data_IF_740206924124
#
_entry.id   IF_740206924124
#
_cell.length_a   1.000
_cell.length_b   1.000
_cell.length_c   1.000
_cell.angle_alpha   90.00
_cell.angle_beta   90.00
_cell.angle_gamma   90.00
#
_symmetry.space_group_name_H-M   'P 1'
#
loop_
_entity.id
_entity.type
_entity.pdbx_description
1 polymer ?
#
# COMPACT_ATOMS: atom_id res chain seq x y z
N UNK A 1 9.62 31.40 0.50
CA UNK A 1 9.56 30.13 1.39
C UNK A 1 8.31 29.37 0.42
N UNK A 2 7.96 28.07 -0.10
CA UNK A 2 7.24 27.21 -0.54
C UNK A 2 6.73 25.90 1.06
N UNK A 3 5.83 26.33 1.05
CA UNK A 3 4.79 25.31 2.19
C UNK A 3 5.00 23.90 1.35
N UNK A 4 5.69 22.95 2.42
CA UNK A 4 5.77 21.55 2.27
C UNK A 4 4.67 20.85 2.41
N UNK A 5 3.95 20.14 1.60
CA UNK A 5 2.55 19.64 1.50
C UNK A 5 2.42 18.69 2.45
N UNK A 6 1.71 18.85 3.27
CA UNK A 6 1.46 17.48 4.60
C UNK A 6 1.54 16.26 4.25
N UNK A 7 1.05 15.63 2.80
CA UNK A 7 1.57 14.66 2.31
C UNK A 7 2.78 13.85 2.03
N UNK A 8 3.80 15.03 2.09
CA UNK A 8 4.87 14.53 1.78
C UNK A 8 5.38 14.73 3.51
N UNK A 9 4.77 15.44 4.15
CA UNK A 9 4.91 15.46 5.75
C UNK A 9 4.49 14.44 6.82
N UNK A 10 3.28 13.74 5.93
CA UNK A 10 2.90 11.87 6.59
C UNK A 10 3.90 11.16 5.41
N UNK A 11 3.82 11.09 4.58
CA UNK A 11 5.40 10.23 4.33
C UNK A 11 6.47 10.52 4.77
N UNK A 12 7.07 11.07 5.25
CA UNK A 12 8.40 11.90 6.14
C UNK A 12 8.29 11.41 7.43
N UNK A 13 7.22 11.32 8.34
CA UNK A 13 6.79 10.65 9.42
C UNK A 13 6.07 9.12 9.54
N UNK A 14 5.92 8.65 8.52
CA UNK A 14 6.12 7.39 7.82
C UNK A 14 7.71 6.60 7.99
N UNK A 15 8.41 7.02 8.52
CA UNK A 15 9.97 6.49 8.92
C UNK A 15 9.83 5.45 8.42
N UNK A 16 9.72 5.53 7.21
CA UNK A 16 10.39 3.98 6.35
C UNK A 16 11.00 3.02 6.63
N UNK A 17 11.11 1.88 7.67
CA UNK A 17 12.23 1.18 8.13
C UNK A 17 13.41 1.53 7.23
N UNK A 18 14.37 1.65 8.17
CA UNK A 18 15.91 2.26 6.85
C UNK A 18 16.28 0.61 6.65
N UNK A 19 16.86 1.21 5.25
CA UNK A 19 17.60 0.26 4.31
C UNK A 19 18.55 -1.38 5.25
N UNK A 20 18.88 -0.45 6.50
CA UNK A 20 19.42 -1.39 7.07
C UNK A 20 19.03 -2.42 8.81
N UNK A 21 17.32 -2.64 8.28
CA UNK A 21 16.44 -3.18 8.94
C UNK A 21 15.53 -3.23 8.19
N UNK A 22 15.70 -4.20 7.07
CA UNK A 22 14.05 -4.57 6.12
C UNK A 22 13.61 -4.73 6.58
N UNK A 23 13.22 -6.41 7.82
CA UNK A 23 12.42 -6.86 8.33
C UNK A 23 11.08 -6.41 9.15
N UNK A 24 11.64 -4.99 9.51
CA UNK A 24 10.81 -4.16 9.96
C UNK A 24 9.56 -3.61 9.45
N UNK A 25 9.55 -3.58 8.15
CA UNK A 25 8.37 -3.31 7.45
C UNK A 25 7.36 -4.18 7.02
N UNK A 26 7.27 -5.45 7.27
CA UNK A 26 6.27 -6.44 7.29
C UNK A 26 5.39 -5.89 9.10
N UNK A 27 6.26 -6.10 9.99
CA UNK A 27 5.75 -5.92 11.22
C UNK A 27 5.44 -4.36 11.24
N UNK A 28 5.75 -3.33 11.00
CA UNK A 28 5.06 -1.87 11.00
C UNK A 28 3.87 -2.37 10.26
N UNK A 29 3.66 -2.17 8.93
CA UNK A 29 2.20 -2.63 7.91
C UNK A 29 1.53 -3.64 8.62
N UNK A 30 1.55 -4.69 9.41
CA UNK A 30 1.12 -5.81 9.96
C UNK A 30 0.59 -4.68 11.34
N UNK A 31 1.19 -3.77 12.32
CA UNK A 31 0.51 -3.28 13.48
C UNK A 31 -1.13 -2.08 12.60
N UNK A 32 -0.07 -1.31 11.42
CA UNK A 32 -0.91 -0.47 10.69
C UNK A 32 -2.41 -1.26 10.36
N UNK A 33 -2.21 -2.27 9.88
CA UNK A 33 -3.16 -3.50 9.21
C UNK A 33 -4.41 -3.76 11.02
N UNK A 34 -3.60 -4.13 11.69
CA UNK A 34 -4.32 -4.79 12.68
C UNK A 34 -5.13 -3.44 13.67
N UNK A 35 -4.20 -2.28 13.83
CA UNK A 35 -5.19 -0.78 14.10
C UNK A 35 -6.05 -0.46 13.38
N UNK A 36 -5.76 -0.45 11.98
CA UNK A 36 -6.97 -0.45 10.75
C UNK A 36 -8.55 -0.95 11.22
N UNK A 37 -7.70 -2.63 11.35
CA UNK A 37 -8.93 -3.58 11.45
C UNK A 37 -10.38 -3.67 12.86
N UNK A 38 -9.18 -2.74 13.71
CA UNK A 38 -9.82 -2.71 15.27
C UNK A 38 -10.48 -1.64 15.56
N UNK A 39 -10.62 -0.42 14.69
CA UNK A 39 -11.34 0.74 14.72
C UNK A 39 -10.71 1.69 15.85
N UNK A 40 -9.82 1.12 16.22
CA UNK A 40 -9.32 2.47 17.42
C UNK A 40 -8.86 3.77 16.89
N UNK A 41 -8.49 3.83 15.38
CA UNK A 41 -8.97 5.00 14.75
C UNK A 41 -9.49 5.05 13.62
N UNK A 42 -10.38 6.12 13.06
CA UNK A 42 -11.34 6.53 11.58
C UNK A 42 -10.21 5.71 10.68
N UNK A 43 -10.62 4.39 9.81
CA UNK A 43 -10.44 3.76 9.36
C UNK A 43 -9.80 4.57 8.19
N UNK A 44 -8.73 4.20 7.62
CA UNK A 44 -7.45 5.33 6.57
C UNK A 44 -7.41 3.61 5.38
N UNK A 45 -8.05 3.86 4.48
CA UNK A 45 -7.20 2.98 3.31
C UNK A 45 -6.49 3.27 2.52
N UNK A 46 -5.84 4.57 3.08
CA UNK A 46 -4.72 4.82 1.93
C UNK A 46 -3.47 4.23 1.94
N UNK A 47 -3.04 3.69 3.64
CA UNK A 47 -1.71 2.84 3.57
C UNK A 47 -1.92 1.30 2.99
N UNK A 48 -3.21 0.76 2.79
CA UNK A 48 -3.40 -0.36 2.42
C UNK A 48 -2.83 -0.40 0.38
N UNK A 49 -3.57 1.05 0.58
CA UNK A 49 -3.59 0.91 -1.17
C UNK A 49 -1.81 1.57 -1.89
N UNK A 50 -1.49 2.10 -1.27
CA UNK A 50 -0.18 2.36 -1.33
C UNK A 50 0.83 1.52 -0.96
N UNK A 51 0.64 0.45 0.07
CA UNK A 51 1.73 -0.70 -0.32
C UNK A 51 1.13 -1.64 -1.11
N UNK A 52 -0.11 -2.34 -1.58
CA UNK A 52 -0.63 -3.21 -2.76
C UNK A 52 -0.04 -2.49 -3.56
N UNK A 53 -0.22 -0.95 -4.15
CA UNK A 53 0.46 -0.76 -5.14
C UNK A 53 1.93 -0.97 -4.89
N UNK A 54 2.26 -0.51 -4.09
CA UNK A 54 4.04 -0.76 -4.29
C UNK A 54 4.45 -2.48 -4.46
N UNK A 55 3.97 -2.77 -3.68
CA UNK A 55 3.94 -4.50 -3.97
C UNK A 55 3.98 -4.98 -5.55
N UNK A 56 2.72 -4.12 -6.33
CA UNK A 56 2.54 -4.46 -7.31
C UNK A 56 3.03 -3.64 -8.39
N UNK A 57 3.95 -2.71 -8.59
CA UNK A 57 4.63 -1.50 -9.58
C UNK A 57 5.60 -1.71 -9.30
N UNK A 58 6.27 -1.45 -8.24
CA UNK A 58 7.69 -1.61 -8.08
C UNK A 58 8.20 -2.79 -8.69
N UNK A 59 8.37 -2.54 -10.06
CA UNK A 59 9.06 -3.68 -11.36
C UNK A 59 10.60 -3.12 -10.77
N UNK A 60 11.19 -1.81 -10.88
CA UNK A 60 12.64 -1.49 -11.09
C UNK A 60 13.78 -2.08 -10.61
N UNK A 61 14.31 -3.11 -11.05
CA UNK A 61 15.57 -3.25 -10.44
C UNK A 61 16.42 -1.60 -9.40
N UNK A 62 16.96 -1.94 -8.81
CA UNK A 62 17.72 -0.69 -7.96
C UNK A 62 18.54 0.01 -9.27
N UNK A 63 17.49 1.35 -9.33
CA UNK A 63 18.66 1.93 -9.98
C UNK A 63 19.31 2.71 -9.31
N UNK A 64 20.67 3.19 -9.40
CA UNK A 64 21.60 3.78 -8.95
C UNK A 64 20.84 5.30 -8.06
N UNK A 65 19.59 5.51 -8.69
CA UNK A 65 18.77 6.87 -8.88
C UNK A 65 17.92 6.09 -7.57
N UNK A 66 17.17 4.93 -7.55
CA UNK A 66 16.09 4.66 -6.73
C UNK A 66 16.50 4.21 -5.44
N UNK A 67 15.83 4.61 -4.08
CA UNK A 67 15.89 4.43 -2.71
C UNK A 67 15.72 2.92 -2.83
N UNK A 68 15.74 2.17 -3.38
CA UNK A 68 15.14 0.39 -3.52
C UNK A 68 16.76 -0.14 -2.93
N UNK A 69 16.57 -0.84 -2.37
CA UNK A 69 17.62 -1.76 -1.35
C UNK A 69 16.90 -3.28 -1.70
N UNK A 70 18.09 -3.93 -1.69
CA UNK A 70 18.25 -5.16 -2.12
C UNK A 70 17.04 -6.02 -1.09
N UNK A 71 15.85 -6.81 -1.47
CA UNK A 71 14.77 -7.25 -0.49
C UNK A 71 13.43 -6.21 -0.66
N UNK A 72 13.73 -5.00 -1.04
CA UNK A 72 12.77 -4.14 -0.51
C UNK A 72 11.03 -4.69 -0.84
N UNK A 73 11.38 -4.96 -2.48
CA UNK A 73 9.69 -5.72 -2.89
C UNK A 73 9.59 -7.33 -2.34
N UNK A 74 10.24 -7.97 -1.58
CA UNK A 74 9.45 -8.83 -0.56
C UNK A 74 9.01 -8.72 0.69
N UNK A 75 9.63 -7.44 1.49
CA UNK A 75 8.90 -7.09 2.57
C UNK A 75 7.90 -6.14 2.05
N UNK A 76 7.75 -5.67 0.49
CA UNK A 76 6.56 -4.36 0.61
C UNK A 76 5.12 -6.16 -0.49
N UNK A 77 5.99 -7.19 -0.67
CA UNK A 77 4.91 -8.08 -0.46
C UNK A 77 4.44 -8.74 0.47
N UNK A 78 5.11 -8.98 1.54
CA UNK A 78 4.60 -9.10 3.04
C UNK A 78 3.91 -8.43 3.78
N UNK A 79 4.00 -6.77 3.68
CA UNK A 79 3.05 -5.89 4.19
C UNK A 79 2.29 -5.87 3.18
N UNK A 80 1.58 -6.06 2.20
CA UNK A 80 0.66 -6.14 1.28
C UNK A 80 -0.12 -7.56 1.53
N UNK A 81 0.48 -8.49 1.90
CA UNK A 81 -0.05 -9.74 2.58
C UNK A 81 -1.55 -9.22 3.96
N UNK A 82 0.04 -8.64 5.09
CA UNK A 82 -0.70 -8.58 6.08
C UNK A 82 -1.97 -7.62 5.74
N UNK A 83 -1.81 -6.45 5.25
CA UNK A 83 -3.13 -5.89 4.74
C UNK A 83 -4.63 -6.76 4.01
N UNK A 84 -4.00 -7.63 3.37
CA UNK A 84 -5.09 -8.28 2.80
C UNK A 84 -5.67 -9.04 4.10
N UNK A 85 -4.67 -9.89 4.65
CA UNK A 85 -4.94 -10.91 5.92
C UNK A 85 -5.76 -10.00 7.00
N UNK A 86 -5.24 -8.58 7.33
CA UNK A 86 -6.15 -8.02 8.81
C UNK A 86 -7.09 -7.03 8.22
N UNK A 87 -7.06 -6.49 7.19
CA UNK A 87 -7.75 -5.10 6.66
C UNK A 87 -8.29 -5.43 5.56
N UNK A 88 -8.57 -6.38 5.01
CA UNK A 88 -9.51 -6.60 3.77
C UNK A 88 -10.46 -6.87 3.91
N UNK A 89 -11.54 -7.11 4.57
CA UNK A 89 -12.91 -7.14 4.95
C UNK A 89 -13.27 -5.46 5.50
N UNK A 90 -12.80 -4.63 6.22
CA UNK A 90 -12.55 -3.53 5.88
C UNK A 90 -12.49 -2.49 4.81
N UNK A 91 -11.65 -2.67 4.10
CA UNK A 91 -11.26 -1.97 2.84
C UNK A 91 -12.33 -2.77 2.06
N UNK A 92 -12.77 -3.58 1.78
CA UNK A 92 -13.94 -3.82 1.08
C UNK A 92 -15.27 -3.46 1.98
N UNK A 93 -15.54 -2.89 2.46
CA UNK A 93 -16.34 -1.98 3.50
C UNK A 93 -16.54 -1.26 2.42
N UNK A 94 -15.27 -0.81 2.72
CA UNK A 94 -15.60 0.90 2.20
C UNK A 94 -15.66 0.62 0.66
N UNK A 95 -15.05 0.29 0.16
CA UNK A 95 -15.75 -0.44 -1.71
C UNK A 95 -17.00 0.01 -1.90
N UNK A 96 -18.00 -1.24 -1.15
CA UNK A 96 -19.34 -1.32 -1.00
C UNK A 96 -19.84 0.32 -0.59
N UNK A 97 -19.49 0.77 0.33
CA UNK A 97 -20.11 1.67 1.01
C UNK A 97 -18.70 2.97 1.29
N UNK A 98 -18.81 3.35 -0.02
CA UNK A 98 -17.77 4.94 -0.06
C UNK A 98 -18.59 5.94 0.96
N UNK A 99 -18.25 5.97 1.86
CA UNK A 99 -18.70 6.98 3.11
C UNK A 99 -18.23 8.41 2.14
N UNK A 100 -18.07 9.43 2.94
CA UNK A 100 -17.54 10.56 2.78
C UNK A 100 -15.74 10.86 2.96
N UNK A 101 -15.11 9.68 2.23
CA UNK A 101 -14.07 9.62 2.02
C UNK A 101 -13.73 10.60 0.83
N UNK A 102 -13.06 11.42 0.97
CA UNK A 102 -12.96 12.80 -0.12
C UNK A 102 -11.89 12.48 -1.35
N UNK A 103 -11.89 12.78 -2.05
CA UNK A 103 -11.04 12.44 -3.21
C UNK A 103 -9.96 12.58 -2.69
N UNK A 104 -9.01 11.73 -2.42
CA UNK A 104 -7.58 10.93 -2.00
C UNK A 104 -6.70 11.43 -3.35
N UNK A 105 -6.23 12.30 -3.60
CA UNK A 105 -5.31 12.83 -4.46
C UNK A 105 -4.50 11.85 -4.34
N UNK A 106 -4.26 11.12 -3.32
CA UNK A 106 -3.45 9.57 -3.01
C UNK A 106 -3.74 8.82 -4.11
N UNK A 107 -5.11 8.43 -4.92
CA UNK A 107 -5.48 7.78 -5.37
C UNK A 107 -5.23 7.96 -6.62
N UNK A 108 -4.23 8.42 -7.39
CA UNK A 108 -4.36 8.66 -9.28
C UNK A 108 -3.93 7.33 -9.54
N UNK A 109 -4.65 7.39 -10.34
CA UNK A 109 -4.14 5.86 -11.51
C UNK A 109 -2.65 5.45 -11.61
N UNK A 110 -2.37 4.29 -11.37
CA UNK A 110 -1.16 4.37 -11.53
C UNK A 110 -0.53 3.69 -12.51
N UNK A 111 0.55 3.24 -12.56
CA UNK A 111 1.59 2.96 -14.28
C UNK A 111 1.02 1.75 -14.69
N UNK A 112 0.27 0.69 -13.86
CA UNK A 112 -0.59 -0.24 -14.15
C UNK A 112 -2.20 -0.21 -14.23
N UNK A 113 -2.82 0.80 -13.70
CA UNK A 113 -4.17 0.84 -13.11
C UNK A 113 -4.54 2.18 -13.83
N UNK A 114 -5.12 2.03 -14.75
CA UNK A 114 -5.77 3.34 -16.14
C UNK A 114 -7.26 3.41 -15.61
N UNK A 115 -7.76 2.75 -14.11
CA UNK A 115 -9.27 2.81 -13.65
C UNK A 115 -9.72 3.94 -12.98
N UNK A 116 -10.62 3.78 -12.00
CA UNK A 116 -10.92 4.65 -11.63
C UNK A 116 -9.86 5.41 -10.31
N UNK A 117 -9.87 6.66 -10.04
CA UNK A 117 -9.19 7.04 -9.63
C UNK A 117 -9.57 7.07 -7.90
N UNK A 118 -10.58 6.64 -7.50
CA UNK A 118 -10.92 6.39 -5.99
C UNK A 118 -10.64 4.67 -5.79
N UNK A 119 -10.84 4.02 -4.85
CA UNK A 119 -11.24 3.20 -3.94
C UNK A 119 -12.66 2.31 -4.29
N UNK A 120 -12.54 1.49 -5.46
CA UNK A 120 -13.59 1.01 -6.43
C UNK A 120 -13.55 -0.76 -6.42
N UNK A 121 -14.44 -1.16 -6.20
CA UNK A 121 -14.00 -2.73 -6.47
C UNK A 121 -13.26 -3.92 -7.82
N UNK A 122 -13.51 -2.56 -8.71
CA UNK A 122 -12.65 -3.11 -9.82
C UNK A 122 -11.11 -2.71 -9.78
N UNK A 123 -10.57 -1.14 -8.94
CA UNK A 123 -9.54 -1.41 -8.13
C UNK A 123 -9.14 -2.17 -7.37
N UNK A 124 -10.02 -2.47 -6.08
CA UNK A 124 -9.79 -3.84 -5.40
C UNK A 124 -9.06 -5.08 -6.05
N UNK A 125 -10.16 -6.21 -7.25
CA UNK A 125 -9.67 -6.98 -7.36
C UNK A 125 -8.89 -6.84 -8.45
N UNK A 126 -8.36 -5.83 -9.17
CA UNK A 126 -7.01 -5.27 -10.22
C UNK A 126 -5.87 -5.61 -8.97
N UNK A 127 -5.54 -5.51 -7.67
CA UNK A 127 -4.45 -5.37 -6.73
C UNK A 127 -4.82 -6.94 -6.47
N UNK A 128 -5.77 -7.51 -5.49
CA UNK A 128 -5.95 -8.37 -5.41
C UNK A 128 -5.05 -9.85 -6.80
N UNK A 129 -5.50 -9.80 -7.69
CA UNK A 129 -5.36 -10.54 -8.54
C UNK A 129 -3.93 -10.03 -8.89
N UNK A 130 -2.99 -8.89 -9.29
CA UNK A 130 -1.93 -8.63 -9.59
C UNK A 130 -0.92 -9.36 -8.73
N UNK A 131 -1.66 -9.00 -6.84
CA UNK A 131 -0.61 -9.91 -6.38
C UNK A 131 -0.41 -11.45 -6.26
N UNK A 132 -1.82 -11.92 -6.20
CA UNK A 132 -1.95 -13.21 -6.72
C UNK A 132 -1.29 -14.36 -7.57
N UNK A 133 -1.15 -13.10 -8.50
CA UNK A 133 -0.39 -13.50 -10.48
C UNK A 133 1.40 -13.74 -9.69
N UNK A 134 1.88 -12.49 -8.74
CA UNK A 134 3.01 -12.60 -8.32
C UNK A 134 3.13 -13.71 -7.37
N UNK A 135 2.74 -14.04 -6.50
CA UNK A 135 2.98 -15.17 -5.89
C UNK A 135 2.96 -16.51 -6.71
N UNK A 136 2.46 -16.77 -7.08
CA UNK A 136 2.39 -17.72 -8.56
C UNK A 136 3.85 -18.07 -9.03
N UNK A 137 4.26 -16.66 -9.15
CA UNK A 137 5.68 -16.75 -9.87
C UNK A 137 6.85 -16.80 -9.14
N UNK A 138 6.88 -16.72 -7.58
CA UNK A 138 7.82 -16.82 -6.93
C UNK A 138 8.19 -17.84 -6.05
N UNK A 139 7.04 -18.94 -6.35
CA UNK A 139 6.42 -20.62 -6.47
C UNK A 139 7.08 -21.11 -7.31
N UNK A 140 8.00 -20.65 -8.77
CA UNK A 140 7.67 -21.62 -10.03
C UNK A 140 9.44 -21.36 -10.25
#
# INVERSE_FOLDING_TARGET
MRGRRFKESLRDWYNEPGENVPQQWPNLNASFAHEASTHIRPHNPDFAMWTLRDASENIAEPTHWSASFMGMRDQQIIAAAEYILWDGQELFKHVLCSGSIGDTKSWEPALLYFGDAFLSLKRWRFWKDGFRKRLERTAA
#
